data_IF_583039418927
#
_entry.id   IF_583039418927
#
_cell.length_a   1.000
_cell.length_b   1.000
_cell.length_c   1.000
_cell.angle_alpha   90.00
_cell.angle_beta   90.00
_cell.angle_gamma   90.00
#
_symmetry.space_group_name_H-M   'P 1'
#
loop_
_entity.id
_entity.type
_entity.pdbx_description
1 polymer ?
#
# COMPACT_ATOMS: atom_id res chain seq x y z
N UNK A 1 3.85 -5.50 -30.56
CA UNK A 1 4.26 -5.36 -29.02
C UNK A 1 3.45 -4.90 -28.05
N UNK A 2 2.45 -5.94 -27.76
CA UNK A 2 1.37 -5.44 -26.78
C UNK A 2 0.59 -6.56 -25.86
N UNK A 3 1.32 -7.56 -25.72
CA UNK A 3 0.77 -8.92 -25.25
C UNK A 3 1.44 -8.81 -23.89
N UNK A 4 2.48 -8.64 -23.49
CA UNK A 4 3.30 -8.65 -22.90
C UNK A 4 3.17 -7.69 -21.24
N UNK A 5 2.75 -6.60 -21.68
CA UNK A 5 2.53 -5.92 -20.57
C UNK A 5 1.60 -5.77 -19.50
N UNK A 6 0.00 -6.06 -20.05
CA UNK A 6 -1.02 -6.63 -19.88
C UNK A 6 -0.86 -8.13 -18.91
N UNK A 7 0.15 -8.87 -19.45
CA UNK A 7 0.39 -10.02 -18.89
C UNK A 7 1.61 -9.70 -17.51
N UNK A 8 1.91 -9.05 -16.81
CA UNK A 8 2.67 -8.59 -16.28
C UNK A 8 1.73 -7.44 -15.37
N UNK A 9 1.31 -6.54 -15.77
CA UNK A 9 -0.04 -5.87 -14.46
C UNK A 9 -0.76 -7.24 -14.24
N UNK A 10 -1.51 -8.11 -14.87
CA UNK A 10 -2.48 -9.14 -14.27
C UNK A 10 -1.71 -10.02 -13.51
N UNK A 11 -0.40 -10.02 -13.39
CA UNK A 11 0.77 -10.82 -12.57
C UNK A 11 1.03 -10.39 -11.16
N UNK A 12 0.89 -8.93 -11.34
CA UNK A 12 1.22 -7.98 -10.31
C UNK A 12 -0.19 -8.27 -9.09
N UNK A 13 -1.18 -7.96 -10.09
CA UNK A 13 -2.90 -7.65 -9.22
C UNK A 13 -3.14 -9.10 -8.04
N UNK A 14 -2.74 -10.31 -9.14
CA UNK A 14 -2.77 -12.07 -9.08
C UNK A 14 -2.05 -11.62 -7.39
N UNK A 15 -0.30 -11.19 -7.30
CA UNK A 15 0.46 -11.15 -6.08
C UNK A 15 -0.57 -10.38 -5.14
N UNK A 16 -0.42 -9.33 -5.56
CA UNK A 16 -1.40 -8.39 -4.22
C UNK A 16 -2.54 -8.47 -3.85
N UNK A 17 -3.30 -9.62 -4.54
CA UNK A 17 -4.02 -10.48 -3.88
C UNK A 17 -4.25 -11.14 -3.23
N UNK A 18 -3.42 -11.76 -3.47
CA UNK A 18 -2.79 -13.26 -2.15
C UNK A 18 -2.45 -12.46 -1.29
N UNK A 19 -1.68 -11.36 -1.40
CA UNK A 19 -1.02 -10.67 -0.43
C UNK A 19 -1.97 -10.36 1.33
N UNK A 20 -3.00 -9.67 0.07
CA UNK A 20 -4.16 -8.85 1.03
C UNK A 20 -4.86 -9.67 1.89
N UNK A 21 -5.36 -11.33 0.99
CA UNK A 21 -5.71 -12.24 1.70
C UNK A 21 -5.30 -12.48 2.74
N UNK A 22 -4.13 -13.00 2.49
CA UNK A 22 -3.43 -13.43 3.99
C UNK A 22 -3.13 -12.41 4.94
N UNK A 23 -2.81 -11.13 4.55
CA UNK A 23 -2.71 -9.74 5.82
C UNK A 23 -4.40 -10.12 6.32
N UNK A 24 -5.80 -9.90 5.18
CA UNK A 24 -7.00 -10.09 5.91
C UNK A 24 -7.29 -11.37 7.11
N UNK A 25 -6.12 -12.15 6.71
CA UNK A 25 -6.48 -13.25 8.24
C UNK A 25 -5.28 -13.47 8.99
N UNK A 26 -5.02 -12.15 9.38
CA UNK A 26 -3.89 -11.59 9.86
C UNK A 26 -2.75 -12.43 9.45
N UNK A 27 -2.64 -13.61 8.50
CA UNK A 27 -0.95 -13.97 8.28
C UNK A 27 -0.09 -13.46 7.68
N UNK A 28 0.55 -12.36 8.60
CA UNK A 28 1.89 -11.75 7.91
C UNK A 28 2.68 -12.18 7.24
N UNK A 29 3.31 -13.50 7.88
CA UNK A 29 3.81 -14.31 6.78
C UNK A 29 3.67 -14.68 5.63
N UNK A 30 2.99 -15.18 5.55
CA UNK A 30 2.00 -15.66 4.35
C UNK A 30 1.66 -14.66 3.28
N UNK A 31 1.36 -12.94 3.72
CA UNK A 31 1.24 -11.83 2.99
C UNK A 31 2.27 -11.24 2.93
N UNK A 32 3.57 -11.37 3.44
CA UNK A 32 4.78 -11.13 2.89
C UNK A 32 5.49 -12.33 2.09
N UNK A 33 5.24 -13.98 2.81
CA UNK A 33 5.58 -14.65 1.40
C UNK A 33 5.24 -14.43 -0.14
N UNK A 34 3.77 -13.92 0.16
CA UNK A 34 3.23 -13.86 -1.56
C UNK A 34 4.20 -12.73 -2.37
N UNK A 35 4.26 -11.75 -1.60
CA UNK A 35 5.19 -10.85 -2.67
C UNK A 35 6.56 -10.94 -2.72
N UNK A 36 7.14 -12.14 -2.39
CA UNK A 36 8.26 -12.18 -2.48
C UNK A 36 9.05 -12.94 -1.38
N UNK A 37 9.83 -13.55 -1.40
CA UNK A 37 11.36 -14.27 -0.63
C UNK A 37 11.49 -12.98 0.38
N UNK A 38 11.65 -13.88 1.70
CA UNK A 38 12.78 -13.30 2.77
C UNK A 38 13.94 -12.33 2.22
N UNK A 39 14.10 -11.38 2.97
CA UNK A 39 15.72 -10.99 2.42
C UNK A 39 15.84 -10.67 1.38
N UNK A 40 15.10 -10.69 0.42
CA UNK A 40 14.76 -10.73 -1.18
C UNK A 40 14.17 -9.10 -1.41
N UNK A 41 13.33 -9.44 -0.83
CA UNK A 41 11.60 -8.05 -1.20
C UNK A 41 12.21 -6.84 -2.40
N UNK A 42 13.32 -5.96 -1.55
CA UNK A 42 13.99 -4.90 -2.04
C UNK A 42 14.55 -4.72 -3.41
N UNK A 43 15.08 -6.08 -3.91
CA UNK A 43 15.81 -6.62 -5.17
C UNK A 43 14.76 -6.76 -6.39
N UNK A 44 13.52 -7.29 -5.90
CA UNK A 44 12.69 -7.31 -7.02
C UNK A 44 11.90 -6.70 -7.41
N UNK A 45 12.14 -6.78 -9.08
CA UNK A 45 11.35 -5.63 -9.79
C UNK A 45 9.68 -5.60 -9.26
N UNK A 46 8.74 -6.60 -9.21
CA UNK A 46 8.02 -6.53 -9.20
C UNK A 46 7.07 -5.88 -7.78
N UNK A 47 8.26 -5.83 -6.39
CA UNK A 47 7.98 -5.15 -4.85
C UNK A 47 7.60 -3.75 -5.21
N UNK A 48 8.31 -3.40 -6.36
CA UNK A 48 8.10 -1.75 -6.50
C UNK A 48 6.82 -1.45 -6.77
N UNK A 49 6.62 -2.35 -7.86
CA UNK A 49 5.23 -2.51 -8.71
C UNK A 49 4.24 -2.44 -7.75
N UNK A 50 4.23 -3.44 -7.11
CA UNK A 50 3.09 -4.01 -6.02
C UNK A 50 3.18 -3.06 -5.15
N UNK A 51 4.22 -2.26 -4.30
CA UNK A 51 3.95 -1.20 -3.31
C UNK A 51 3.04 -0.04 -4.23
N UNK A 52 3.30 0.69 -5.95
CA UNK A 52 2.65 1.51 -6.12
C UNK A 52 1.40 1.20 -6.42
N UNK A 53 1.06 -0.18 -7.30
CA UNK A 53 -0.42 -0.49 -7.05
C UNK A 53 -1.60 -0.65 -5.67
N UNK A 54 -0.66 -0.53 -4.43
CA UNK A 54 -1.08 -0.59 -3.66
C UNK A 54 -1.47 0.75 -2.68
N UNK A 55 -0.33 1.95 -3.00
CA UNK A 55 -0.63 3.14 -2.61
C UNK A 55 -1.79 3.82 -3.24
N UNK A 56 -1.45 3.69 -4.52
CA UNK A 56 -2.63 4.24 -5.58
C UNK A 56 -3.72 3.44 -5.84
N UNK A 57 -4.27 2.39 -4.75
CA UNK A 57 -5.25 1.72 -4.54
C UNK A 57 -5.84 2.36 -3.23
N UNK A 58 -4.88 2.70 -2.27
CA UNK A 58 -5.18 3.57 -1.01
C UNK A 58 -5.81 5.07 -1.20
N UNK A 59 -5.23 5.82 -2.50
CA UNK A 59 -5.18 7.16 -2.65
C UNK A 59 -6.48 7.30 -3.67
N UNK A 60 -7.09 6.29 -4.87
CA UNK A 60 -8.33 6.47 -4.96
C UNK A 60 -9.31 6.09 -4.24
N UNK A 61 -9.44 4.89 -2.65
CA UNK A 61 -10.63 5.04 -1.83
C UNK A 61 -10.44 6.18 -1.06
N UNK A 62 -8.97 7.03 -0.22
CA UNK A 62 -8.87 7.75 0.09
C UNK A 62 -9.43 9.26 -0.59
N UNK A 63 -9.74 9.62 -1.85
CA UNK A 63 -9.77 10.55 -2.53
C UNK A 63 -11.99 9.94 -2.46
N UNK A 64 -11.82 9.34 -2.66
CA UNK A 64 -13.85 8.73 -2.58
C UNK A 64 -14.25 8.90 -1.18
N UNK A 65 -13.53 8.80 0.26
CA UNK A 65 -13.89 9.07 1.22
C UNK A 65 -13.89 10.81 1.94
N UNK A 66 -13.08 11.35 1.07
CA UNK A 66 -13.04 12.67 1.03
C UNK A 66 -14.11 14.15 0.26
N UNK A 67 -15.28 13.02 -0.11
CA UNK A 67 -16.31 13.45 -0.31
C UNK A 67 -16.07 14.06 -2.39
N UNK A 68 -14.99 13.35 -2.84
CA UNK A 68 -14.67 13.16 -4.18
C UNK A 68 -13.80 14.24 -4.22
N UNK A 69 -13.04 14.37 -3.16
CA UNK A 69 -11.66 15.53 -2.80
C UNK A 69 -12.35 16.71 -2.66
N UNK A 70 -13.46 16.60 -2.19
CA UNK A 70 -14.08 18.41 -1.70
C UNK A 70 -13.53 19.15 -0.04
N UNK A 71 -13.19 17.44 0.61
CA UNK A 71 -12.51 18.08 1.81
C UNK A 71 -11.66 17.39 1.62
N UNK A 72 -10.52 18.26 2.72
CA UNK A 72 -9.01 17.70 3.05
C UNK A 72 -9.06 17.03 3.49
N UNK A 73 -8.21 15.54 3.56
CA UNK A 73 -8.28 14.32 3.83
C UNK A 73 -6.80 14.75 4.84
N UNK A 74 -7.12 14.49 6.43
CA UNK A 74 -6.60 14.64 7.39
C UNK A 74 -5.76 13.25 7.89
N UNK A 75 -4.21 13.44 7.46
CA UNK A 75 -3.54 11.78 7.79
C UNK A 75 -2.80 12.28 9.14
N UNK A 76 -3.08 11.29 10.00
CA UNK A 76 -2.76 11.28 11.36
C UNK A 76 -1.88 10.45 12.00
N UNK A 77 -0.61 10.15 12.03
CA UNK A 77 0.54 9.56 12.67
C UNK A 77 0.09 9.45 14.10
N UNK A 78 -0.30 7.75 14.82
CA UNK A 78 0.11 7.56 16.06
C UNK A 78 1.26 6.47 16.58
N UNK A 79 1.37 7.42 17.42
CA UNK A 79 2.35 5.81 18.59
C UNK A 79 1.43 4.53 19.07
N UNK A 80 2.38 4.22 19.30
CA UNK A 80 1.58 2.43 20.07
C UNK A 80 0.87 3.33 21.35
N UNK A 81 0.98 4.55 21.84
CA UNK A 81 0.09 4.64 22.94
C UNK A 81 -0.69 5.69 22.51
N UNK A 82 -1.62 5.88 20.82
CA UNK A 82 -2.38 6.50 20.43
C UNK A 82 -2.13 8.11 20.26
N UNK A 83 -0.83 8.60 21.02
CA UNK A 83 -0.49 9.76 20.72
C UNK A 83 0.17 10.00 19.31
N UNK A 84 -0.44 11.67 19.07
CA UNK A 84 -0.37 11.90 17.55
C UNK A 84 1.19 12.64 17.45
N UNK A 85 2.22 11.66 16.76
CA UNK A 85 4.08 12.36 16.26
C UNK A 85 4.10 12.68 14.93
N UNK A 86 4.96 13.46 15.24
CA UNK A 86 4.76 14.16 13.78
C UNK A 86 5.63 13.38 12.75
N UNK A 87 5.17 13.36 11.67
CA UNK A 87 5.75 12.40 10.80
C UNK A 87 7.34 12.22 10.08
N UNK A 88 7.84 13.33 10.91
CA UNK A 88 9.47 13.32 10.24
C UNK A 88 9.87 12.45 12.04
N UNK A 89 9.49 12.45 12.99
CA UNK A 89 9.85 11.59 14.21
C UNK A 89 9.15 10.28 13.76
N UNK A 90 8.39 9.72 13.08
CA UNK A 90 8.31 8.47 12.69
C UNK A 90 9.43 7.70 12.52
N UNK A 91 9.51 6.61 12.90
CA UNK A 91 10.08 5.28 12.54
C UNK A 91 10.06 5.08 10.76
N UNK A 92 11.59 5.03 10.54
CA UNK A 92 11.94 5.17 8.97
C UNK A 92 11.37 4.51 8.17
N UNK A 93 10.46 3.40 8.48
CA UNK A 93 9.22 2.90 7.60
C UNK A 93 7.91 3.19 7.30
N UNK A 94 7.77 3.51 8.22
CA UNK A 94 6.17 4.02 8.71
C UNK A 94 6.18 5.71 7.86
N UNK A 95 7.71 6.12 7.88
CA UNK A 95 8.07 7.89 7.61
C UNK A 95 7.60 7.58 6.17
N UNK A 96 8.45 6.22 5.43
CA UNK A 96 8.33 6.07 4.23
C UNK A 96 6.92 5.80 3.59
N UNK A 97 6.16 4.91 4.47
CA UNK A 97 4.72 4.46 3.56
C UNK A 97 4.16 5.73 4.07
N UNK A 98 3.95 6.58 4.83
CA UNK A 98 2.95 8.36 5.15
C UNK A 98 3.46 8.86 3.53
N UNK A 99 4.81 9.42 3.44
CA UNK A 99 5.18 10.32 2.26
C UNK A 99 4.65 9.75 0.70
N UNK A 100 4.93 8.17 1.05
CA UNK A 100 4.68 7.92 -0.49
C UNK A 100 3.00 7.96 -0.20
N UNK A 101 2.15 7.77 0.39
CA UNK A 101 0.64 7.55 0.37
C UNK A 101 0.63 9.16 0.70
N UNK A 102 0.90 10.39 0.81
CA UNK A 102 0.87 11.86 0.51
C UNK A 102 1.07 12.38 -0.46
N UNK A 103 2.20 11.66 -1.25
CA UNK A 103 2.62 11.98 -2.53
C UNK A 103 1.60 11.61 -3.66
N UNK A 104 1.06 10.57 -3.48
CA UNK A 104 -0.20 9.93 -4.03
C UNK A 104 -1.26 10.48 -3.97
N UNK A 105 -1.58 10.76 -2.90
CA UNK A 105 -2.97 11.42 -2.58
C UNK A 105 -3.06 13.14 -3.35
N UNK A 106 -1.98 13.49 -3.28
CA UNK A 106 -1.18 14.89 -4.04
C UNK A 106 -1.30 14.34 -5.52
N UNK A 107 -1.62 13.63 -6.22
CA UNK A 107 -1.67 13.74 -7.70
C UNK A 107 -0.07 13.39 -8.05
N UNK A 108 1.10 13.60 -6.85
CA UNK A 108 2.61 13.37 -7.57
C UNK A 108 3.37 12.09 -7.52
N UNK A 109 2.90 11.27 -8.42
CA UNK A 109 3.14 9.68 -8.48
C UNK A 109 4.97 9.44 -8.70
N UNK A 110 5.57 10.52 -9.41
CA UNK A 110 6.72 10.47 -9.29
C UNK A 110 7.40 10.25 -8.41
N UNK A 111 6.88 11.61 -7.46
CA UNK A 111 7.48 11.49 -6.11
C UNK A 111 7.32 9.88 -5.44
N UNK A 112 5.94 9.54 -5.34
CA UNK A 112 5.53 8.38 -4.60
C UNK A 112 6.39 7.26 -5.03
N UNK A 113 7.24 7.28 -6.29
CA UNK A 113 8.08 6.06 -7.58
C UNK A 113 9.18 6.19 -6.53
N UNK A 114 9.81 7.58 -6.48
CA UNK A 114 11.07 7.55 -5.97
C UNK A 114 11.18 7.66 -4.42
N UNK A 115 9.87 7.73 -3.64
CA UNK A 115 10.08 7.33 -2.18
C UNK A 115 10.75 5.61 -1.86
N UNK A 116 9.56 5.28 -2.99
CA UNK A 116 9.81 3.78 -2.98
C UNK A 116 10.87 3.13 -3.23
N UNK A 117 11.21 3.58 -4.65
CA UNK A 117 12.94 3.35 -5.24
C UNK A 117 13.96 3.67 -4.44
N UNK A 118 13.69 4.59 -3.18
CA UNK A 118 15.08 4.58 -2.68
C UNK A 118 15.09 3.83 -1.40
N UNK A 119 13.56 3.53 -0.64
CA UNK A 119 13.23 2.64 -0.38
C UNK A 119 14.07 1.22 0.24
N UNK A 120 13.63 1.11 -1.21
CA UNK A 120 13.98 -0.69 -1.63
C UNK A 120 15.66 -0.60 -1.87
N UNK A 121 16.21 0.39 -2.42
CA UNK A 121 17.85 0.46 -2.41
C UNK A 121 18.62 0.51 -1.04
N UNK A 122 17.88 1.29 -0.43
CA UNK A 122 18.46 1.40 0.94
C UNK A 122 17.91 0.90 2.26
N UNK A 123 16.77 0.57 2.39
CA UNK A 123 16.47 0.03 3.81
C UNK A 123 16.85 -1.20 3.95
N UNK A 124 16.90 -2.19 5.46
CA UNK A 124 17.09 -3.15 5.89
C UNK A 124 15.77 -3.83 5.61
N UNK A 125 16.03 -5.24 5.38
CA UNK A 125 15.19 -6.16 4.55
C UNK A 125 13.81 -6.28 5.86
N UNK A 126 13.95 -6.45 6.86
CA UNK A 126 12.95 -5.85 7.99
C UNK A 126 12.06 -4.65 7.56
N UNK A 127 12.71 -3.39 7.31
CA UNK A 127 12.20 -2.26 7.27
C UNK A 127 11.32 -2.02 6.29
N UNK A 128 11.97 -3.03 4.81
CA UNK A 128 11.43 -3.23 3.62
C UNK A 128 9.88 -3.83 3.92
N UNK A 129 9.95 -5.03 4.61
CA UNK A 129 8.66 -5.81 4.83
C UNK A 129 7.50 -4.91 5.89
N UNK A 130 8.13 -4.28 6.35
CA UNK A 130 6.96 -2.95 7.33
C UNK A 130 6.59 -1.91 6.49
N UNK A 131 7.32 -1.81 4.97
CA UNK A 131 6.51 -1.56 4.31
C UNK A 131 5.59 -1.59 3.73
N UNK A 132 5.76 -3.09 3.47
CA UNK A 132 5.10 -3.71 2.60
C UNK A 132 3.93 -3.75 3.26
N UNK A 133 3.71 -4.40 4.53
CA UNK A 133 2.78 -4.20 5.68
C UNK A 133 1.99 -3.23 5.71
N UNK A 134 2.46 -1.96 5.83
CA UNK A 134 2.14 -0.76 6.09
C UNK A 134 0.86 -0.52 5.01
N UNK A 135 1.38 -0.51 3.84
CA UNK A 135 0.66 -0.24 2.33
C UNK A 135 -0.45 -1.60 2.40
N UNK A 136 -0.46 -2.79 2.51
CA UNK A 136 -1.30 -4.02 2.75
C UNK A 136 -2.95 -3.81 3.82
N UNK A 137 -2.11 -3.34 5.30
CA UNK A 137 -2.94 -2.94 6.07
C UNK A 137 -3.70 -1.64 5.57
N UNK A 138 -3.36 -0.84 5.48
CA UNK A 138 -3.63 0.44 5.37
C UNK A 138 -4.81 0.40 3.74
N UNK A 139 -4.89 -0.42 3.26
CA UNK A 139 -5.37 -1.19 1.50
C UNK A 139 -6.40 -1.77 2.58
N UNK A 140 -6.53 -2.52 3.28
CA UNK A 140 -7.73 -3.07 3.77
C UNK A 140 -8.56 -2.49 5.04
N UNK A 141 -8.05 -1.61 5.66
CA UNK A 141 -9.03 -0.62 6.54
C UNK A 141 -9.37 0.33 5.38
N UNK A 142 -9.10 0.89 4.75
CA UNK A 142 -9.26 1.78 3.78
C UNK A 142 -10.86 1.17 2.91
N UNK A 143 -10.26 0.02 2.07
CA UNK A 143 -11.16 -0.95 1.50
C UNK A 143 -12.71 -1.17 2.37
N UNK A 144 -12.56 -1.77 3.67
CA UNK A 144 -13.80 -1.61 4.46
C UNK A 144 -14.12 -0.33 4.76
N UNK A 145 -14.09 0.60 5.38
CA UNK A 145 -14.45 1.96 5.33
C UNK A 145 -15.34 2.52 4.11
N UNK A 146 -14.74 2.43 2.92
CA UNK A 146 -15.17 2.60 1.69
C UNK A 146 -16.65 1.29 1.14
N UNK A 147 -16.64 0.00 1.76
CA UNK A 147 -17.72 -0.93 1.40
C UNK A 147 -18.16 -0.49 2.91
N UNK A 148 -18.36 0.18 3.98
CA UNK A 148 -19.28 0.22 5.03
C UNK A 148 -19.94 1.52 4.69
N UNK A 149 -19.53 2.35 3.73
CA UNK A 149 -20.57 3.99 3.21
C UNK A 149 -20.83 3.75 1.38
N UNK A 150 -20.75 2.26 1.75
CA UNK A 150 -21.34 2.30 -0.05
C UNK A 150 -20.45 3.04 -1.22
N UNK A 151 -19.32 3.22 -0.64
CA UNK A 151 -18.06 4.12 -1.46
C UNK A 151 -17.70 3.55 -2.65
N UNK A 152 -17.20 3.70 -3.84
CA UNK A 152 -16.33 2.74 -4.59
C UNK A 152 -14.90 2.08 -4.25
N UNK A 153 -14.64 0.89 -4.20
CA UNK A 153 -13.32 -0.05 -4.40
C UNK A 153 -12.79 -0.63 -5.29
N UNK A 154 -11.83 -0.56 -5.22
CA UNK A 154 -11.31 -1.21 -6.82
C UNK A 154 -11.61 -3.01 -6.32
N UNK A 155 -11.93 -3.23 -7.77
CA UNK A 155 -12.74 -4.86 -8.05
C UNK A 155 -11.33 -5.78 -7.35
N UNK A 156 -10.59 -5.70 -7.58
CA UNK A 156 -9.24 -6.64 -7.21
C UNK A 156 -9.06 -6.64 -5.81
N UNK A 157 -9.24 -5.43 -4.89
CA UNK A 157 -9.62 -5.14 -3.36
C UNK A 157 -10.76 -5.53 -2.97
N UNK A 158 -11.96 -5.19 -3.47
CA UNK A 158 -13.62 -5.61 -3.01
C UNK A 158 -13.31 -7.26 -3.26
N UNK A 159 -12.75 -7.80 -3.91
CA UNK A 159 -13.10 -9.51 -4.65
C UNK A 159 -12.23 -10.11 -2.87
N UNK A 160 -11.45 -9.07 -2.11
CA UNK A 160 -10.65 -10.20 -0.68
C UNK A 160 -12.15 -9.94 -0.03
N UNK A 161 -12.86 -9.37 -0.13
CA UNK A 161 -14.10 -9.32 1.39
C UNK A 161 -15.41 -10.08 0.50
N UNK A 162 -15.50 -10.83 -0.48
CA UNK A 162 -16.77 -11.52 -0.92
C UNK A 162 -16.61 -12.85 -0.91
N UNK A 163 -15.24 -13.39 -0.08
CA UNK A 163 -14.89 -14.69 -0.47
C UNK A 163 -15.22 -15.35 0.71
#
# INVERSE_FOLDING_TARGET
MWADDHGHEDALLRKAQRALVAAALADEEEALAAVGPDGRRGELPDTRGLMLLLFGACSAMIASLGDGGARPVRVQVLDETGEEVPIDQADPPMRTAVRTLLAEVHGNTDAAADQVEIALANAAPDEVDSVVLAALHWTLRLAAECLDRDLPVPEWVEAVFTD
#
